data_IF_620753723238
#
_entry.id   IF_620753723238
#
_cell.length_a   1.000
_cell.length_b   1.000
_cell.length_c   1.000
_cell.angle_alpha   90.00
_cell.angle_beta   90.00
_cell.angle_gamma   90.00
#
_symmetry.space_group_name_H-M   'P 1'
#
loop_
_entity.id
_entity.type
_entity.pdbx_description
1 polymer ?
#
# COMPACT_ATOMS: atom_id res chain seq x y z
N UNK A 1 -7.29 6.02 -41.63
CA UNK A 1 -5.99 7.61 -41.02
C UNK A 1 -5.85 6.73 -40.12
N UNK A 2 -4.65 6.01 -40.20
CA UNK A 2 -4.09 5.40 -38.45
C UNK A 2 -3.69 6.68 -38.01
N UNK A 3 -4.45 7.40 -36.73
CA UNK A 3 -4.25 7.82 -35.18
C UNK A 3 -3.02 7.59 -34.94
N UNK A 4 -1.60 7.90 -35.55
CA UNK A 4 -0.55 8.60 -35.14
C UNK A 4 -0.74 8.86 -33.03
N UNK A 5 -1.13 7.38 -32.05
CA UNK A 5 -0.98 7.78 -30.81
C UNK A 5 0.30 8.81 -30.72
N UNK A 6 0.25 10.14 -30.81
CA UNK A 6 1.84 10.86 -29.95
C UNK A 6 2.10 9.92 -28.95
N UNK A 7 3.77 9.83 -28.70
CA UNK A 7 3.99 9.19 -27.48
C UNK A 7 3.39 9.92 -26.00
N UNK A 8 3.13 9.73 -25.31
CA UNK A 8 2.85 11.01 -24.36
C UNK A 8 3.82 10.99 -23.77
N UNK A 9 4.05 12.18 -23.51
CA UNK A 9 5.46 12.79 -22.81
C UNK A 9 5.87 12.36 -21.93
N UNK A 10 7.17 11.79 -21.64
CA UNK A 10 6.98 11.01 -19.94
C UNK A 10 6.98 11.64 -18.97
N UNK A 11 5.81 11.53 -17.86
CA UNK A 11 5.36 11.87 -16.82
C UNK A 11 6.29 12.25 -15.85
N UNK A 12 6.57 13.09 -15.12
CA UNK A 12 7.63 12.98 -14.04
C UNK A 12 8.03 11.93 -13.56
N UNK A 13 6.64 11.05 -13.09
CA UNK A 13 6.82 9.70 -12.09
C UNK A 13 7.73 9.10 -13.12
N UNK A 14 7.24 9.04 -14.35
CA UNK A 14 7.69 7.98 -15.30
C UNK A 14 9.42 8.36 -15.44
N UNK A 15 9.86 9.39 -15.70
CA UNK A 15 11.37 9.97 -15.21
C UNK A 15 12.17 9.76 -14.01
N UNK A 16 11.36 9.59 -13.01
CA UNK A 16 12.04 9.23 -11.45
C UNK A 16 11.94 7.93 -11.62
N UNK A 17 11.07 6.98 -12.05
CA UNK A 17 11.39 5.66 -12.03
C UNK A 17 12.58 4.79 -13.07
N UNK A 18 12.22 5.70 -13.72
CA UNK A 18 13.37 5.61 -14.85
C UNK A 18 14.99 5.69 -14.41
N UNK A 19 15.03 6.85 -13.72
CA UNK A 19 16.56 7.21 -12.49
C UNK A 19 16.82 5.63 -11.41
N UNK A 20 15.49 5.84 -10.99
CA UNK A 20 16.00 4.52 -10.37
C UNK A 20 16.30 2.99 -10.54
N UNK A 21 15.29 3.35 -11.95
CA UNK A 21 16.04 2.04 -12.95
C UNK A 21 17.34 1.72 -13.23
N UNK A 22 17.83 3.00 -13.43
CA UNK A 22 19.13 3.09 -14.07
C UNK A 22 20.65 3.12 -12.90
N UNK A 23 19.63 3.71 -11.23
CA UNK A 23 20.70 3.66 -10.16
C UNK A 23 20.87 2.39 -9.54
N UNK A 24 19.81 1.12 -10.31
CA UNK A 24 19.64 -0.18 -10.09
C UNK A 24 19.20 -0.50 -8.71
N UNK A 25 18.28 0.52 -8.33
CA UNK A 25 17.18 0.30 -7.03
C UNK A 25 16.01 -0.04 -6.97
N UNK A 26 15.57 -0.26 -8.60
CA UNK A 26 14.38 -0.99 -8.93
C UNK A 26 14.68 -1.72 -9.97
N UNK A 27 14.21 -2.82 -10.47
CA UNK A 27 14.44 -3.80 -11.38
C UNK A 27 14.59 -3.46 -12.73
N UNK A 28 15.41 -3.57 -13.55
CA UNK A 28 15.20 -3.26 -15.04
C UNK A 28 14.20 -3.76 -15.89
N UNK A 29 13.51 -4.56 -15.43
CA UNK A 29 12.53 -5.43 -16.20
C UNK A 29 11.53 -4.80 -15.44
N UNK A 30 11.04 -4.05 -14.78
CA UNK A 30 9.76 -3.81 -13.44
C UNK A 30 9.13 -2.52 -14.49
N UNK A 31 7.74 -2.85 -14.58
CA UNK A 31 7.15 -1.88 -15.04
C UNK A 31 6.24 -0.93 -14.31
N UNK A 32 5.97 0.40 -14.45
CA UNK A 32 5.12 1.34 -14.13
C UNK A 32 4.28 1.25 -15.27
N UNK A 33 2.70 0.87 -14.28
CA UNK A 33 1.38 0.51 -15.18
C UNK A 33 0.37 1.52 -14.69
N UNK A 34 -0.57 2.39 -15.59
CA UNK A 34 -2.12 3.06 -14.87
C UNK A 34 -2.68 1.60 -14.75
N UNK A 35 -3.06 2.10 -13.54
CA UNK A 35 -4.40 1.00 -13.18
C UNK A 35 -5.76 1.81 -13.31
N UNK A 36 -6.47 0.32 -13.89
CA UNK A 36 -8.00 0.53 -14.21
C UNK A 36 -8.82 0.56 -12.76
N UNK A 37 -8.38 0.46 -11.61
CA UNK A 37 -9.08 0.44 -10.55
C UNK A 37 -8.87 1.54 -9.49
N UNK A 38 -9.90 2.60 -9.95
CA UNK A 38 -9.72 3.65 -9.03
C UNK A 38 -9.72 4.05 -7.72
N UNK A 39 -9.80 2.66 -6.82
CA UNK A 39 -9.43 2.78 -5.66
C UNK A 39 -7.69 3.20 -4.91
N UNK A 40 -6.85 2.26 -5.82
CA UNK A 40 -5.64 1.99 -5.86
C UNK A 40 -4.86 3.16 -5.84
N UNK A 41 -4.05 4.14 -4.89
CA UNK A 41 -3.06 5.18 -4.89
C UNK A 41 -2.31 4.56 -6.00
N UNK A 42 -1.12 4.01 -5.60
CA UNK A 42 0.00 3.04 -6.11
C UNK A 42 -0.01 1.98 -5.31
N UNK A 43 0.62 1.16 -6.16
CA UNK A 43 0.74 -0.53 -5.47
C UNK A 43 1.60 -1.41 -5.89
N UNK A 44 3.04 -1.97 -5.55
CA UNK A 44 3.60 -2.81 -6.03
C UNK A 44 2.89 -3.87 -5.76
N UNK A 45 2.63 -4.88 -6.92
CA UNK A 45 2.15 -6.09 -7.24
C UNK A 45 3.53 -7.12 -7.06
N UNK A 46 3.79 -7.97 -6.47
CA UNK A 46 4.73 -9.32 -6.37
C UNK A 46 4.23 -10.05 -7.54
N UNK A 47 3.37 -10.59 -7.47
CA UNK A 47 3.00 -11.21 -8.87
C UNK A 47 3.59 -10.84 -10.34
N UNK A 48 2.96 -10.32 -10.51
CA UNK A 48 2.75 -9.46 -12.14
C UNK A 48 3.93 -8.54 -11.93
N UNK A 49 5.41 -8.58 -10.98
CA UNK A 49 6.56 -7.58 -11.17
C UNK A 49 6.08 -5.91 -11.44
N UNK A 50 5.17 -5.37 -11.19
CA UNK A 50 4.81 -4.05 -11.69
C UNK A 50 4.36 -3.48 -10.62
N UNK A 51 4.76 -1.97 -11.11
CA UNK A 51 4.29 -0.75 -9.83
C UNK A 51 2.79 -0.10 -10.83
N UNK A 52 2.00 -0.73 -10.00
CA UNK A 52 0.50 -0.16 -10.27
C UNK A 52 0.16 1.89 -9.76
N UNK A 53 -0.30 2.19 -10.41
CA UNK A 53 -0.59 4.07 -10.09
C UNK A 53 -2.17 4.28 -10.45
N UNK A 54 -2.64 5.24 -10.13
CA UNK A 54 -3.99 5.52 -10.83
C UNK A 54 -4.05 7.22 -11.21
N UNK A 55 -4.80 7.34 -12.38
CA UNK A 55 -4.44 8.69 -12.99
C UNK A 55 -5.03 9.76 -11.90
N UNK A 56 -5.75 9.35 -10.57
CA UNK A 56 -6.23 10.24 -8.87
C UNK A 56 -4.69 10.42 -8.92
N UNK A 57 -3.81 9.92 -8.25
CA UNK A 57 -2.36 10.03 -8.02
C UNK A 57 -1.41 10.68 -8.90
N UNK A 58 -1.58 10.34 -9.96
CA UNK A 58 -1.20 11.35 -11.23
C UNK A 58 -1.49 12.80 -11.48
N UNK A 59 -2.63 12.97 -11.37
CA UNK A 59 -2.88 14.23 -11.48
C UNK A 59 -3.17 15.30 -10.13
N UNK A 60 -3.31 14.32 -9.22
CA UNK A 60 -3.84 15.16 -7.68
C UNK A 60 -2.01 14.98 -6.69
N UNK A 61 -1.36 14.30 -6.61
CA UNK A 61 -0.71 13.67 -5.30
C UNK A 61 1.26 14.33 -6.33
N UNK A 62 1.17 14.26 -7.47
CA UNK A 62 2.54 14.66 -8.06
C UNK A 62 3.07 15.71 -8.12
N UNK A 63 1.68 16.18 -7.85
CA UNK A 63 1.81 17.93 -8.22
C UNK A 63 2.51 18.78 -7.08
N UNK A 64 1.96 17.82 -6.07
CA UNK A 64 2.17 18.59 -4.51
C UNK A 64 3.24 17.76 -3.36
N UNK A 65 3.75 16.74 -4.36
CA UNK A 65 5.13 16.00 -4.03
C UNK A 65 6.39 16.64 -4.78
N UNK A 66 7.40 16.08 -3.64
CA UNK A 66 8.88 16.66 -4.28
C UNK A 66 9.48 15.79 -4.91
N UNK A 67 10.48 15.47 -5.76
CA UNK A 67 10.47 14.24 -6.11
C UNK A 67 11.75 13.22 -5.73
N UNK A 68 11.85 13.81 -4.05
CA UNK A 68 12.39 12.52 -3.02
C UNK A 68 11.30 12.11 -2.45
N UNK A 69 10.40 12.58 -1.99
CA UNK A 69 9.08 12.21 -1.54
C UNK A 69 8.40 11.10 -2.84
N UNK A 70 9.04 11.39 -4.13
CA UNK A 70 8.14 10.83 -4.94
C UNK A 70 9.18 9.32 -5.39
N UNK A 71 10.56 9.42 -4.97
CA UNK A 71 11.00 8.60 -5.13
C UNK A 71 11.08 7.60 -3.72
N UNK A 72 10.77 8.11 -2.85
CA UNK A 72 10.39 7.21 -1.71
C UNK A 72 8.97 6.25 -1.61
N UNK A 73 7.99 7.21 -2.24
CA UNK A 73 7.17 6.29 -2.14
C UNK A 73 7.30 5.18 -3.65
N UNK A 74 8.15 5.65 -4.54
CA UNK A 74 8.41 4.60 -5.28
C UNK A 74 9.52 3.16 -5.00
N UNK A 75 10.07 3.42 -4.02
CA UNK A 75 11.19 2.38 -3.32
C UNK A 75 9.91 1.86 -2.31
N UNK A 76 9.55 2.45 -1.49
CA UNK A 76 8.37 1.73 -0.81
C UNK A 76 7.56 0.73 -1.37
N UNK A 77 7.20 0.79 -2.81
CA UNK A 77 6.26 0.03 -4.16
C UNK A 77 7.26 -1.31 -4.04
N UNK A 78 8.86 -0.38 -4.45
CA UNK A 78 9.56 -1.84 -4.56
C UNK A 78 9.92 -2.63 -3.72
N UNK A 79 9.93 -1.75 -2.14
CA UNK A 79 10.49 -3.18 -1.00
C UNK A 79 8.93 -3.65 -0.47
N UNK A 80 7.96 -3.36 -1.39
CA UNK A 80 6.67 -4.48 -1.47
C UNK A 80 7.21 -5.66 -2.30
N UNK A 81 7.61 -5.54 -3.49
CA UNK A 81 7.92 -6.39 -4.39
C UNK A 81 8.90 -7.46 -3.75
N UNK A 82 10.13 -7.28 -3.40
CA UNK A 82 11.52 -7.37 -3.05
C UNK A 82 10.96 -8.24 -1.79
N UNK A 83 10.59 -7.59 -0.82
CA UNK A 83 10.51 -8.44 0.57
C UNK A 83 9.18 -8.62 1.09
N UNK A 84 8.34 -7.77 0.44
CA UNK A 84 6.97 -8.28 0.56
C UNK A 84 6.47 -9.95 0.59
N UNK A 85 5.55 -10.31 1.22
CA UNK A 85 5.37 -11.84 1.27
C UNK A 85 3.74 -11.82 0.53
N UNK A 86 3.86 -13.00 -0.15
CA UNK A 86 2.54 -13.98 -0.61
C UNK A 86 1.63 -14.76 0.75
N UNK A 87 2.89 -15.03 1.82
CA UNK A 87 1.68 -15.83 2.62
C UNK A 87 0.45 -14.99 3.05
N UNK A 88 0.59 -13.82 3.46
CA UNK A 88 -0.37 -12.81 3.89
C UNK A 88 -1.71 -13.16 3.01
N UNK A 89 -1.65 -12.40 1.79
CA UNK A 89 -2.47 -13.18 0.57
C UNK A 89 -2.96 -14.54 0.46
N UNK A 90 -2.28 -15.74 0.40
CA UNK A 90 -2.66 -16.57 0.27
C UNK A 90 -3.32 -17.10 2.03
N UNK A 91 -2.97 -16.93 3.30
CA UNK A 91 -3.92 -16.85 4.51
C UNK A 91 -5.26 -15.85 3.92
N UNK A 92 -5.48 -15.30 3.43
CA UNK A 92 -6.72 -14.21 3.51
C UNK A 92 -7.40 -15.77 2.00
N UNK A 93 -6.62 -15.44 1.07
CA UNK A 93 -7.62 -16.62 0.33
C UNK A 93 -8.01 -17.34 0.82
N UNK A 94 -7.37 -18.29 1.47
CA UNK A 94 -8.08 -20.09 2.49
C UNK A 94 -8.88 -19.39 3.05
N UNK A 95 -9.03 -18.52 3.72
CA UNK A 95 -9.97 -18.22 4.77
C UNK A 95 -11.55 -17.53 3.64
N UNK A 96 -10.91 -16.95 2.77
CA UNK A 96 -12.23 -16.77 1.98
C UNK A 96 -12.79 -18.08 0.87
N UNK A 97 -11.94 -18.77 0.81
CA UNK A 97 -11.98 -20.49 -0.39
C UNK A 97 -13.04 -21.78 1.13
N UNK A 98 -12.18 -21.18 2.33
CA UNK A 98 -13.73 -22.05 3.14
C UNK A 98 -14.68 -21.14 3.33
N UNK A 99 -14.69 -20.07 3.63
CA UNK A 99 -16.20 -19.52 3.81
C UNK A 99 -16.85 -19.84 2.32
N UNK A 100 -16.49 -19.56 1.29
CA UNK A 100 -17.12 -19.78 0.10
C UNK A 100 -17.62 -21.73 -0.10
N UNK A 101 -16.54 -22.53 0.24
CA UNK A 101 -17.05 -23.81 0.78
C UNK A 101 -18.51 -23.99 1.82
N UNK A 102 -18.04 -23.56 2.88
CA UNK A 102 -19.15 -23.81 3.79
C UNK A 102 -20.63 -23.29 2.72
N UNK A 103 -20.38 -22.19 2.21
CA UNK A 103 -22.02 -21.73 1.75
C UNK A 103 -22.24 -22.51 0.62
N UNK A 104 -21.46 -23.13 -0.30
CA UNK A 104 -21.65 -24.02 -1.61
C UNK A 104 -21.71 -25.26 -1.13
N UNK A 105 -21.19 -25.84 -0.31
CA UNK A 105 -21.93 -27.18 0.18
C UNK A 105 -22.85 -27.16 0.71
N UNK A 106 -23.82 -27.93 1.19
CA UNK A 106 -24.87 -27.84 1.89
C UNK A 106 -25.10 -28.97 2.97
N UNK A 107 -23.26 -29.09 3.78
CA UNK A 107 -22.73 -30.36 4.61
C UNK A 107 -23.80 -29.93 5.67
N UNK A 108 -25.00 -31.27 5.89
CA UNK A 108 -25.40 -30.75 6.98
C UNK A 108 -25.13 -30.74 8.05
N UNK A 109 -24.08 -29.44 8.35
CA UNK A 109 -23.64 -29.51 9.88
C UNK A 109 -24.09 -27.84 9.33
N UNK A 110 -25.28 -28.09 10.65
CA UNK A 110 -26.32 -26.67 10.48
C UNK A 110 -25.35 -25.40 10.91
N UNK A 111 -26.58 -24.28 10.99
CA UNK A 111 -26.39 -22.91 11.22
C UNK A 111 -25.21 -22.31 12.52
N UNK A 112 -24.68 -23.63 13.29
CA UNK A 112 -23.79 -23.56 14.46
C UNK A 112 -22.42 -23.21 13.97
N UNK A 113 -22.00 -24.16 12.88
CA UNK A 113 -20.58 -23.86 12.46
C UNK A 113 -19.84 -22.35 11.75
N UNK A 114 -21.31 -21.99 11.11
CA UNK A 114 -21.31 -20.26 10.39
C UNK A 114 -20.88 -19.49 11.58
N UNK A 115 -21.38 -20.02 12.81
CA UNK A 115 -21.47 -18.73 13.71
C UNK A 115 -20.03 -18.96 14.45
N UNK A 116 -19.67 -20.33 15.17
CA UNK A 116 -17.95 -20.24 15.40
C UNK A 116 -16.79 -19.88 13.87
N UNK A 117 -17.24 -19.92 12.89
CA UNK A 117 -16.42 -19.44 11.73
C UNK A 117 -16.70 -17.62 11.73
N UNK A 118 -17.66 -16.94 11.74
CA UNK A 118 -18.07 -15.54 11.99
C UNK A 118 -17.00 -15.31 13.40
N UNK A 119 -17.63 -15.84 14.55
CA UNK A 119 -16.83 -15.35 15.72
C UNK A 119 -15.40 -15.57 16.42
N UNK A 120 -15.44 -16.98 15.94
CA UNK A 120 -13.35 -16.94 15.64
C UNK A 120 -12.81 -17.32 14.79
N UNK A 121 -13.23 -17.96 13.67
CA UNK A 121 -12.68 -17.77 12.23
C UNK A 121 -12.05 -16.24 11.54
N UNK A 122 -12.78 -15.62 11.93
CA UNK A 122 -12.98 -13.68 10.91
C UNK A 122 -11.93 -13.13 11.99
N UNK A 123 -12.35 -13.40 13.36
CA UNK A 123 -11.12 -12.25 14.02
C UNK A 123 -9.82 -12.93 14.65
N UNK A 124 -9.45 -14.13 14.37
CA UNK A 124 -8.07 -14.98 13.88
C UNK A 124 -7.42 -14.86 12.82
N UNK A 125 -8.27 -14.80 11.60
CA UNK A 125 -7.86 -14.65 10.41
C UNK A 125 -7.59 -13.04 9.87
N UNK A 126 -8.43 -12.15 10.96
CA UNK A 126 -8.15 -10.84 10.65
C UNK A 126 -6.39 -10.64 11.85
N UNK A 127 -6.82 -11.62 12.54
CA UNK A 127 -4.87 -11.06 13.79
C UNK A 127 -4.03 -12.20 12.68
N UNK A 128 -4.32 -13.36 12.47
CA UNK A 128 -3.40 -13.94 11.45
C UNK A 128 -2.44 -12.92 10.49
N UNK A 129 -3.60 -12.43 9.36
CA UNK A 129 -3.28 -11.38 8.93
C UNK A 129 -2.72 -9.86 8.90
N UNK A 130 -3.11 -9.40 9.74
CA UNK A 130 -2.70 -8.06 10.91
C UNK A 130 -1.21 -8.32 11.02
N UNK A 131 -0.85 -9.21 11.56
CA UNK A 131 0.93 -9.41 11.87
C UNK A 131 1.89 -9.55 10.80
N UNK A 132 1.83 -10.21 9.71
CA UNK A 132 2.60 -10.34 8.38
C UNK A 132 2.17 -8.81 7.69
N UNK A 133 1.43 -8.48 7.87
CA UNK A 133 0.83 -7.27 6.64
C UNK A 133 1.78 -5.64 7.38
N UNK A 134 1.34 -6.07 8.61
CA UNK A 134 2.11 -4.88 9.48
C UNK A 134 4.03 -4.96 9.30
N UNK A 135 4.26 -6.11 10.00
CA UNK A 135 5.31 -6.66 9.18
C UNK A 135 6.27 -5.86 7.80
N UNK A 136 5.38 -6.08 6.85
CA UNK A 136 5.46 -6.28 5.91
C UNK A 136 5.79 -4.53 4.85
N UNK A 137 4.23 -3.30 5.92
CA UNK A 137 4.84 -2.19 5.45
C UNK A 137 6.08 -2.06 6.24
N UNK A 138 6.79 -2.05 7.47
CA UNK A 138 7.63 -1.78 8.37
C UNK A 138 8.82 -2.24 7.30
N UNK A 139 9.35 -3.04 6.79
CA UNK A 139 9.84 -3.04 5.91
C UNK A 139 10.35 -2.84 4.42
N UNK A 140 8.85 -2.55 3.79
CA UNK A 140 8.84 -1.81 2.87
C UNK A 140 9.31 -0.05 3.30
N UNK A 141 8.81 0.49 3.96
CA UNK A 141 9.43 2.03 4.44
C UNK A 141 10.56 2.06 5.12
N UNK A 142 11.63 1.09 5.89
CA UNK A 142 12.92 0.41 5.82
C UNK A 142 13.72 0.31 4.31
N UNK A 143 12.77 -0.07 3.91
CA UNK A 143 13.86 -0.51 2.51
C UNK A 143 14.04 0.51 1.83
N UNK A 144 12.91 1.81 1.80
CA UNK A 144 12.91 2.82 1.09
C UNK A 144 13.88 3.75 1.57
N UNK A 145 13.62 3.69 3.32
CA UNK A 145 14.40 4.69 3.73
C UNK A 145 16.33 4.51 3.43
N UNK A 146 16.49 3.39 3.70
CA UNK A 146 18.01 3.16 3.61
C UNK A 146 18.49 2.98 2.23
N UNK A 147 17.31 3.32 1.02
CA UNK A 147 17.72 3.69 -0.49
C UNK A 147 18.00 5.09 -0.86
N UNK A 148 17.22 5.86 0.22
CA UNK A 148 17.34 7.24 0.05
C UNK A 148 18.65 7.81 0.65
N UNK A 149 18.70 7.22 2.38
CA UNK A 149 19.97 7.58 2.99
C UNK A 149 21.33 7.60 2.07
N UNK A 150 21.52 6.42 1.50
CA UNK A 150 22.28 5.46 0.80
C UNK A 150 22.63 6.23 -0.68
N UNK A 151 21.40 6.41 -1.45
CA UNK A 151 21.88 6.64 -2.91
C UNK A 151 21.86 8.05 -3.20
N UNK A 152 20.54 8.97 -2.36
CA UNK A 152 20.16 10.25 -2.33
C UNK A 152 21.06 11.09 -1.43
N UNK A 153 21.57 10.29 -0.22
CA UNK A 153 22.04 11.09 1.01
C UNK A 153 21.01 12.42 1.69
N UNK A 154 19.94 11.68 1.30
CA UNK A 154 18.93 12.16 2.79
C UNK A 154 19.14 12.11 4.11
N UNK A 155 19.60 12.55 5.00
CA UNK A 155 19.88 12.88 6.40
C UNK A 155 18.95 11.93 6.97
N UNK A 156 17.63 12.60 6.97
CA UNK A 156 16.72 11.76 7.97
C UNK A 156 15.47 11.48 7.26
N UNK A 157 15.15 10.06 6.24
CA UNK A 157 14.31 9.93 5.09
C UNK A 157 12.67 9.46 5.85
N UNK A 158 13.08 9.71 7.62
CA UNK A 158 11.49 10.08 8.10
C UNK A 158 10.77 10.81 8.08
N UNK A 159 11.43 12.37 7.37
CA UNK A 159 10.52 13.39 7.47
C UNK A 159 9.65 13.22 6.14
N UNK A 160 10.20 12.43 5.13
CA UNK A 160 9.50 12.17 3.93
C UNK A 160 8.52 11.53 4.10
N UNK A 161 8.58 10.73 4.85
CA UNK A 161 6.94 10.04 5.30
C UNK A 161 6.16 10.36 6.14
N UNK A 162 6.66 11.34 6.99
CA UNK A 162 5.67 12.07 7.62
C UNK A 162 4.99 13.73 6.55
N UNK A 163 5.86 14.04 5.69
CA UNK A 163 5.48 15.00 4.90
C UNK A 163 4.12 13.88 4.08
N UNK A 164 4.40 12.92 3.36
CA UNK A 164 3.01 12.08 3.00
C UNK A 164 2.51 11.75 3.72
N UNK A 165 2.06 11.69 5.34
CA UNK A 165 1.39 11.56 6.03
C UNK A 165 0.30 12.61 6.29
N UNK A 166 0.99 14.22 6.45
CA UNK A 166 0.54 15.15 6.87
C UNK A 166 -0.46 15.80 5.45
N UNK A 167 0.00 15.42 3.89
CA UNK A 167 -0.54 15.98 3.13
C UNK A 167 -1.91 14.65 2.78
N UNK A 168 -1.55 13.17 3.52
CA UNK A 168 -3.05 12.54 3.42
C UNK A 168 -3.93 13.14 4.06
N UNK A 169 -3.56 13.47 5.50
CA UNK A 169 -4.52 14.04 6.12
C UNK A 169 -5.11 15.39 5.89
N UNK A 170 -4.76 16.20 5.37
CA UNK A 170 -4.96 17.21 5.11
C UNK A 170 -6.13 17.04 3.96
N UNK A 171 -5.87 15.78 3.08
CA UNK A 171 -6.86 15.49 2.22
C UNK A 171 -7.95 14.97 2.39
N UNK A 172 -7.59 13.81 3.61
CA UNK A 172 -8.76 13.36 4.44
C UNK A 172 -9.90 13.96 5.09
N UNK A 173 -8.99 15.43 5.34
CA UNK A 173 -9.70 16.52 6.72
C UNK A 173 -10.75 17.45 5.53
N UNK A 174 -9.95 17.76 4.57
CA UNK A 174 -10.84 18.47 3.28
C UNK A 174 -11.91 18.07 2.31
N UNK A 175 -11.82 16.59 2.30
CA UNK A 175 -12.77 15.69 1.94
C UNK A 175 -13.66 15.10 2.95
N UNK A 176 -13.72 15.25 4.16
CA UNK A 176 -14.94 14.87 5.23
C UNK A 176 -15.72 16.33 5.33
N UNK A 177 -14.80 17.70 5.48
CA UNK A 177 -15.92 18.95 5.47
C UNK A 177 -16.87 18.64 4.50
N UNK A 178 -16.76 18.67 3.00
CA UNK A 178 -17.88 18.11 2.15
C UNK A 178 -18.85 17.24 1.93
N UNK A 179 -18.93 16.35 3.31
CA UNK A 179 -19.71 15.21 3.26
C UNK A 179 -19.98 14.77 4.21
N UNK A 180 -20.72 15.38 5.68
CA UNK A 180 -21.33 15.26 6.48
C UNK A 180 -23.03 14.59 5.90
N UNK A 181 -22.86 13.44 5.48
CA UNK A 181 -24.44 12.89 5.37
C UNK A 181 -24.39 11.01 5.08
N UNK A 182 -23.22 10.56 5.73
CA UNK A 182 -23.51 8.99 5.88
C UNK A 182 -22.80 8.31 6.99
N UNK A 183 -23.31 9.07 8.39
CA UNK A 183 -22.69 8.45 9.55
C UNK A 183 -22.84 7.40 9.91
N UNK A 184 -24.22 6.62 9.36
CA UNK A 184 -24.97 5.49 9.44
C UNK A 184 -24.03 4.19 9.26
N UNK A 185 -23.40 4.54 8.07
CA UNK A 185 -22.82 3.86 6.89
C UNK A 185 -21.14 2.88 8.01
N UNK A 186 -20.54 4.64 8.97
CA UNK A 186 -19.46 4.28 8.94
C UNK A 186 -19.59 3.22 10.62
N UNK A 187 -20.98 2.88 11.22
CA UNK A 187 -20.73 2.36 12.27
C UNK A 187 -20.99 0.76 12.34
N UNK A 188 -21.37 0.48 10.80
CA UNK A 188 -21.22 -0.77 10.30
C UNK A 188 -19.85 -1.16 10.07
N UNK A 189 -19.25 -0.34 9.32
CA UNK A 189 -18.22 -1.04 8.83
C UNK A 189 -16.71 -1.30 9.73
N UNK A 190 -16.75 -0.31 11.02
CA UNK A 190 -16.10 -0.84 12.07
C UNK A 190 -16.84 -2.28 12.64
N UNK A 191 -17.78 -2.65 12.43
CA UNK A 191 -18.72 -4.20 12.73
C UNK A 191 -17.69 -5.09 12.27
N UNK A 192 -17.63 -5.24 10.82
CA UNK A 192 -17.64 -5.67 9.76
C UNK A 192 -15.89 -6.12 9.28
N UNK A 193 -14.89 -5.14 9.84
CA UNK A 193 -13.65 -5.31 9.44
C UNK A 193 -12.94 -5.13 8.23
N UNK A 194 -13.89 -4.57 7.08
CA UNK A 194 -13.36 -4.09 6.35
C UNK A 194 -13.31 -2.46 5.82
N UNK A 195 -11.58 -2.30 6.46
CA UNK A 195 -10.94 -0.85 6.51
C UNK A 195 -10.40 -1.24 5.07
N UNK A 196 -10.96 0.74 4.16
CA UNK A 196 -10.16 0.58 3.27
C UNK A 196 -8.48 1.03 3.42
N UNK A 197 -7.70 0.66 3.45
CA UNK A 197 -6.22 1.24 3.77
C UNK A 197 -5.87 0.74 5.50
N UNK A 198 -5.39 -0.44 5.45
CA UNK A 198 -4.68 -1.16 6.50
C UNK A 198 -3.24 -0.62 6.34
N UNK A 199 -2.80 0.17 6.82
CA UNK A 199 -1.35 0.10 7.05
C UNK A 199 -1.41 -0.06 9.08
N UNK A 200 0.04 0.28 9.31
CA UNK A 200 0.11 0.71 10.85
C UNK A 200 0.20 1.90 10.99
N UNK A 201 0.20 2.44 12.57
CA UNK A 201 -0.23 3.66 12.75
C UNK A 201 0.94 4.66 12.56
N UNK A 202 0.90 5.91 11.79
CA UNK A 202 2.04 6.81 11.29
C UNK A 202 3.26 6.71 12.14
N UNK A 203 2.49 7.17 13.45
CA UNK A 203 3.81 7.38 14.45
C UNK A 203 4.82 6.15 14.83
N UNK A 204 4.17 4.63 14.49
CA UNK A 204 4.93 3.60 14.72
C UNK A 204 5.97 3.26 13.27
N UNK A 205 5.57 3.67 12.20
CA UNK A 205 6.49 3.74 11.20
C UNK A 205 7.71 4.54 10.93
N UNK A 206 6.62 6.05 11.36
CA UNK A 206 8.08 7.11 11.47
C UNK A 206 9.55 6.84 12.39
N UNK A 207 8.91 5.75 13.63
CA UNK A 207 9.67 5.46 14.82
C UNK A 207 10.87 4.57 14.54
N UNK A 208 9.92 3.45 13.50
CA UNK A 208 10.68 2.40 12.93
C UNK A 208 12.05 2.83 11.74
N UNK A 209 11.62 3.79 11.39
CA UNK A 209 12.54 4.38 10.15
C UNK A 209 13.79 5.20 10.84
N UNK A 210 13.30 6.14 12.31
CA UNK A 210 14.48 6.66 12.98
C UNK A 210 15.81 5.61 14.25
N UNK A 211 14.96 4.47 14.76
CA UNK A 211 15.19 3.87 15.11
C UNK A 211 16.13 3.13 14.52
N UNK A 212 15.81 2.48 13.53
CA UNK A 212 16.46 1.15 12.37
C UNK A 212 17.65 2.31 11.35
N UNK A 213 17.13 3.11 10.93
CA UNK A 213 17.70 3.52 9.90
C UNK A 213 19.00 4.87 9.84
N UNK A 214 18.14 5.85 10.70
CA UNK A 214 18.66 6.77 10.92
C UNK A 214 19.63 6.89 12.35
N UNK A 215 19.73 6.23 13.36
CA UNK A 215 20.25 6.20 14.83
C UNK A 215 21.00 5.43 14.37
N UNK A 216 20.80 4.01 13.75
CA UNK A 216 21.90 3.03 13.24
C UNK A 216 23.26 3.32 12.80
N UNK A 217 23.84 4.27 12.21
CA UNK A 217 24.50 4.87 11.38
C UNK A 217 24.92 6.29 12.57
N UNK A 218 24.80 6.49 13.54
CA UNK A 218 25.64 7.61 14.53
C UNK A 218 26.89 7.32 14.95
#
# INVERSE_FOLDING_TARGET
MKLLMSKPEPSRLSNLFKDLQQRKLIDSHRKLELSRNPVIGMQGNKLSKKILYTEKFDNTVLTELDDDTLRFVLLHEEGHIQKGSLFSHAILSTFVIIFIALFYYPFNFGWPLWFFYLLIGFPLSYRIMYIPMFKEELMADLFAAEAMKKEFHVDQPSVLLQKLFSKADEKLYQNQSKKYSKLVLLGLLILFGFFPGYHPPDCTRISNIVEKCENSFS
#
